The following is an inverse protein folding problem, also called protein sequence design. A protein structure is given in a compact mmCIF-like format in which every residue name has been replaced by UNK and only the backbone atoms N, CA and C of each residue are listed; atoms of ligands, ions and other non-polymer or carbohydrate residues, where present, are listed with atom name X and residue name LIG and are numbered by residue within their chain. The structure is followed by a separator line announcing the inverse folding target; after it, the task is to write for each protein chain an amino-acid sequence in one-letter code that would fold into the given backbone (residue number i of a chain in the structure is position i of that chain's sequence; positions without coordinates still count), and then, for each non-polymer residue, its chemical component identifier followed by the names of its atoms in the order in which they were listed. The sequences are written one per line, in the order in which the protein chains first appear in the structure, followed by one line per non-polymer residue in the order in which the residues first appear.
data_IF_337522383209
#
_entry.id   IF_337522383209
#
_cell.length_a   1.000
_cell.length_b   1.000
_cell.length_c   1.000
_cell.angle_alpha   90.00
_cell.angle_beta   90.00
_cell.angle_gamma   90.00
#
_symmetry.space_group_name_H-M   'P 1'
#
loop_
_entity.id
_entity.type
_entity.pdbx_description
1 polymer ?
#
# COMPACT_ATOMS: atom_id res chain seq x y z
N UNK A 1 -21.35 7.76 -11.19
CA UNK A 1 -20.21 6.58 -10.92
C UNK A 1 -18.76 6.98 -11.54
N UNK A 2 -18.32 8.40 -10.15
CA UNK A 2 -16.53 8.69 -9.97
C UNK A 2 -16.16 7.81 -8.76
N UNK A 3 -15.54 7.71 -8.74
CA UNK A 3 -14.35 7.61 -9.87
C UNK A 3 -12.66 6.53 -9.53
N UNK A 4 -12.85 5.43 -10.89
CA UNK A 4 -11.10 4.97 -10.86
C UNK A 4 -10.25 6.07 -11.13
N UNK A 5 -9.72 6.81 -10.34
CA UNK A 5 -8.75 7.49 -10.05
C UNK A 5 -7.25 6.82 -10.56
N UNK A 6 -6.52 6.32 -11.78
CA UNK A 6 -5.02 6.01 -11.63
C UNK A 6 -5.04 6.31 -13.15
N UNK A 7 -5.17 7.43 -13.77
CA UNK A 7 -4.82 8.47 -14.93
C UNK A 7 -2.86 7.97 -15.21
N UNK A 8 -2.22 7.20 -15.37
CA UNK A 8 -0.53 7.15 -15.68
C UNK A 8 -0.32 7.83 -16.62
N UNK A 9 -1.01 9.37 -16.95
CA UNK A 9 -0.24 9.97 -17.58
C UNK A 9 0.69 11.13 -16.67
N UNK A 10 1.75 10.90 -17.57
CA UNK A 10 3.23 12.76 -18.00
C UNK A 10 3.79 12.69 -17.04
N UNK A 11 3.76 12.54 -15.72
CA UNK A 11 4.63 12.97 -14.85
C UNK A 11 5.83 11.70 -14.24
N UNK A 12 6.20 11.56 -15.34
CA UNK A 12 7.74 9.91 -15.84
C UNK A 12 8.92 10.52 -15.69
N UNK A 13 9.46 12.27 -15.46
CA UNK A 13 10.52 12.05 -15.85
C UNK A 13 11.32 13.35 -15.13
N UNK A 14 10.90 13.26 -13.34
CA UNK A 14 11.21 14.42 -12.74
C UNK A 14 11.37 13.43 -11.67
N UNK A 15 11.20 12.22 -10.93
CA UNK A 15 11.12 11.88 -9.78
C UNK A 15 12.45 11.43 -9.60
N UNK A 16 12.86 11.67 -8.52
CA UNK A 16 14.21 11.50 -7.87
C UNK A 16 13.91 10.15 -6.73
N UNK A 17 14.88 8.67 -7.19
CA UNK A 17 14.50 7.75 -6.42
C UNK A 17 15.59 7.84 -5.73
N UNK A 18 15.39 7.10 -4.44
CA UNK A 18 14.58 6.64 -3.86
C UNK A 18 13.92 7.45 -2.97
N UNK A 19 12.59 7.44 -2.95
CA UNK A 19 11.74 8.57 -2.30
C UNK A 19 10.56 7.54 -1.56
N UNK A 20 10.24 8.09 -0.29
CA UNK A 20 9.24 7.27 0.53
C UNK A 20 7.60 7.71 0.31
N UNK A 21 6.91 6.82 -0.15
CA UNK A 21 5.40 6.83 -0.10
C UNK A 21 4.97 6.24 0.97
N UNK A 22 4.28 6.85 1.96
CA UNK A 22 3.46 6.37 2.57
C UNK A 22 2.24 6.31 1.73
N UNK A 23 1.63 4.70 2.28
CA UNK A 23 0.27 4.38 1.50
C UNK A 23 -0.65 3.91 2.62
N UNK A 24 -1.53 4.32 2.75
CA UNK A 24 -2.72 3.86 3.56
C UNK A 24 -3.81 3.27 3.36
N UNK A 25 -3.49 1.75 3.94
CA UNK A 25 -4.52 0.66 3.33
C UNK A 25 -5.64 0.39 4.52
N UNK A 26 -6.74 0.70 4.23
CA UNK A 26 -7.58 -0.06 4.47
C UNK A 26 -8.63 -0.98 4.70
N UNK A 27 -8.40 -1.62 5.35
CA UNK A 27 -9.27 -2.99 5.25
C UNK A 27 -9.71 -3.95 6.34
N UNK A 28 -10.67 -4.91 6.44
CA UNK A 28 -11.58 -5.40 7.79
C UNK A 28 -10.05 -5.97 8.56
N UNK A 29 -10.47 -6.00 10.17
CA UNK A 29 -9.54 -5.68 11.33
C UNK A 29 -9.11 -7.57 10.97
N UNK A 30 -8.25 -7.55 10.96
CA UNK A 30 -7.61 -8.84 10.83
C UNK A 30 -6.36 -8.75 11.62
N UNK A 31 -5.57 -10.18 12.36
CA UNK A 31 -4.18 -9.85 12.60
C UNK A 31 -3.11 -10.36 11.84
N UNK A 32 -3.88 -10.93 11.17
CA UNK A 32 -3.05 -11.60 9.43
C UNK A 32 -2.84 -10.29 8.70
N UNK A 33 -3.54 -9.18 8.34
CA UNK A 33 -3.38 -8.19 7.66
C UNK A 33 -2.04 -7.48 7.95
N UNK A 34 -1.80 -7.17 8.54
CA UNK A 34 -0.41 -6.63 7.92
C UNK A 34 0.41 -7.57 8.19
N UNK A 35 0.55 -9.03 8.57
CA UNK A 35 1.80 -9.48 8.21
C UNK A 35 1.40 -9.92 6.51
N UNK A 36 0.32 -10.34 6.16
CA UNK A 36 0.18 -9.94 4.33
C UNK A 36 0.08 -9.28 4.20
N UNK A 37 0.18 -7.94 4.24
CA UNK A 37 0.50 -7.13 3.26
C UNK A 37 2.12 -6.89 3.59
N UNK A 38 2.35 -7.13 4.20
CA UNK A 38 3.89 -6.79 4.47
C UNK A 38 4.84 -8.05 3.74
N UNK A 39 4.18 -8.74 4.37
CA UNK A 39 4.77 -10.42 3.18
C UNK A 39 4.76 -9.97 1.67
N UNK A 40 3.73 -9.46 1.29
CA UNK A 40 2.95 -9.41 -0.65
C UNK A 40 4.12 -8.09 -0.56
N UNK A 41 4.12 -7.15 -0.12
CA UNK A 41 4.89 -6.20 -0.11
C UNK A 41 6.31 -6.25 -0.22
N UNK A 42 7.14 -7.17 0.51
CA UNK A 42 8.26 -7.59 0.45
C UNK A 42 8.52 -8.72 -0.51
N UNK A 43 7.39 -9.75 -0.71
CA UNK A 43 8.21 -10.04 -2.23
C UNK A 43 8.51 -9.27 -3.46
N UNK A 44 7.75 -8.01 -3.84
CA UNK A 44 7.64 -7.11 -4.49
C UNK A 44 9.60 -6.38 -4.52
N UNK A 45 9.19 -5.90 -3.38
CA UNK A 45 10.11 -4.46 -2.59
C UNK A 45 11.60 -5.81 -0.74
N UNK A 46 11.81 -6.60 -1.42
CA UNK A 46 12.70 -6.66 -0.44
C UNK A 46 13.39 -5.64 0.52
N UNK A 47 13.80 -4.91 0.24
CA UNK A 47 14.40 -3.67 1.24
C UNK A 47 13.03 -3.38 1.51
N UNK A 48 11.65 -3.58 1.71
CA UNK A 48 10.56 -3.34 2.34
C UNK A 48 10.86 -3.51 3.50
N UNK A 49 10.97 -2.49 4.71
CA UNK A 49 10.56 -3.56 6.24
C UNK A 49 9.56 -3.43 6.83
N UNK A 50 8.44 -4.69 7.20
CA UNK A 50 7.52 -4.69 7.28
C UNK A 50 7.22 -3.90 8.98
N UNK A 51 8.05 -3.65 9.58
CA UNK A 51 8.29 -2.94 10.84
C UNK A 51 7.56 -1.49 10.60
N UNK A 52 7.81 -1.08 9.60
CA UNK A 52 7.41 0.70 9.07
C UNK A 52 5.64 0.35 9.07
N UNK A 53 5.09 -0.85 8.77
CA UNK A 53 3.59 -1.03 8.94
C UNK A 53 3.37 -0.71 10.61
N UNK A 54 2.23 0.49 10.25
CA UNK A 54 1.56 1.44 11.71
C UNK A 54 0.13 0.63 11.38
N UNK A 55 -0.04 -0.19 12.38
CA UNK A 55 -1.28 -0.89 12.03
C UNK A 55 -2.08 -0.02 13.49
N UNK A 56 -3.39 0.42 12.65
CA UNK A 56 -4.27 1.32 13.52
C UNK A 56 -5.54 0.81 13.64
N UNK A 57 -6.46 0.03 14.60
CA UNK A 57 -7.50 -0.63 14.49
C UNK A 57 -8.59 0.94 14.87
N UNK A 58 -9.90 0.87 14.02
CA UNK A 58 -10.62 1.43 14.19
C UNK A 58 -11.32 1.73 15.25
N UNK A 59 -12.23 2.32 15.88
CA UNK A 59 -12.59 2.47 17.47
C UNK A 59 -14.07 1.57 17.03
N UNK A 60 -14.37 1.13 16.87
CA UNK A 60 -15.59 0.30 16.41
C UNK A 60 -14.92 -1.47 15.87
N UNK A 61 -13.37 -1.39 15.76
CA UNK A 61 -13.02 -2.91 15.75
C UNK A 61 -13.25 -3.65 14.34
N UNK A 62 -13.99 -2.97 13.44
CA UNK A 62 -14.64 -3.17 12.27
C UNK A 62 -13.25 -3.09 11.38
N UNK A 63 -12.90 -2.17 11.41
CA UNK A 63 -11.61 -2.03 9.94
C UNK A 63 -10.38 -1.52 10.96
N UNK A 64 -9.27 -1.98 10.17
CA UNK A 64 -7.88 -1.77 10.78
C UNK A 64 -7.62 -0.83 9.34
N UNK A 65 -6.72 0.45 9.82
CA UNK A 65 -5.71 1.18 8.95
C UNK A 65 -4.58 0.76 9.31
N UNK A 66 -3.96 0.52 7.80
CA UNK A 66 -2.37 0.35 8.16
C UNK A 66 -1.80 1.35 7.14
N UNK A 67 -0.60 1.81 7.65
CA UNK A 67 0.00 2.89 7.39
C UNK A 67 1.72 2.23 7.20
N UNK A 68 1.68 2.39 5.37
CA UNK A 68 2.94 1.23 4.96
C UNK A 68 3.68 2.44 4.21
N UNK A 69 4.88 2.67 4.58
CA UNK A 69 6.26 3.18 4.05
C UNK A 69 6.29 2.68 3.13
N UNK A 70 6.54 2.51 1.41
CA UNK A 70 7.30 1.89 0.95
C UNK A 70 8.25 3.20 0.27
N UNK A 71 9.50 2.52 0.00
CA UNK A 71 10.66 2.76 -0.81
C UNK A 71 10.22 2.69 -2.51
N UNK A 72 9.63 3.60 -3.27
CA UNK A 72 9.32 3.68 -4.88
C UNK A 72 10.66 3.81 -4.93
N UNK A 73 10.94 3.05 -5.50
CA UNK A 73 12.32 3.13 -6.60
C UNK A 73 12.10 3.39 -8.26
N UNK A 74 10.55 3.20 -8.79
CA UNK A 74 10.29 3.16 -9.98
C UNK A 74 8.79 3.45 -9.58
N UNK A 75 7.72 3.98 -10.62
CA UNK A 75 6.20 4.21 -10.84
C UNK A 75 6.17 3.07 -10.74
N UNK A 76 6.39 1.81 -11.47
CA UNK A 76 5.66 0.29 -12.31
C UNK A 76 5.91 -0.48 -11.02
N UNK A 77 6.84 -0.36 -10.26
CA UNK A 77 7.02 -0.85 -8.66
C UNK A 77 5.75 -0.65 -7.93
N UNK A 78 5.83 0.93 -7.36
CA UNK A 78 4.47 1.60 -7.16
C UNK A 78 3.11 0.81 -7.48
N UNK A 79 2.81 0.68 -8.73
CA UNK A 79 1.77 0.15 -9.36
C UNK A 79 1.18 -0.57 -8.93
N UNK A 80 2.54 -2.21 -9.19
CA UNK A 80 2.21 -3.32 -8.73
C UNK A 80 1.88 -3.29 -7.45
N UNK A 81 2.54 -2.33 -6.49
CA UNK A 81 2.25 -2.92 -5.01
C UNK A 81 0.76 -2.55 -4.67
N UNK A 82 0.39 -1.24 -5.74
CA UNK A 82 -1.25 -0.42 -5.28
C UNK A 82 -2.03 -1.62 -5.63
N UNK A 83 -1.31 -2.31 -6.87
CA UNK A 83 -2.67 -3.25 -7.97
C UNK A 83 -2.87 -4.75 -6.85
N UNK A 84 -1.45 -5.37 -6.44
CA UNK A 84 -1.53 -6.04 -5.45
C UNK A 84 -2.62 -6.04 -4.24
N UNK A 85 -2.52 -4.70 -3.71
CA UNK A 85 -2.87 -4.28 -2.70
C UNK A 85 -4.41 -4.21 -2.41
N UNK A 86 -4.71 -3.80 -3.58
CA UNK A 86 -6.10 -3.62 -4.22
C UNK A 86 -6.92 -4.74 -4.34
N UNK A 87 -6.20 -5.93 -4.81
CA UNK A 87 -6.46 -6.89 -5.63
C UNK A 87 -6.81 -8.23 -4.03
N UNK A 88 -5.87 -7.54 -2.35
CA UNK A 88 -6.33 -8.58 -1.98
C UNK A 88 -7.81 -8.22 -1.37
N UNK A 89 -8.02 -9.76 -1.18
CA UNK A 89 -9.97 -9.74 -0.97
C UNK A 89 -9.67 -8.81 0.93
N UNK A 90 -8.73 -8.83 1.38
CA UNK A 90 -9.22 -8.07 3.07
C UNK A 90 -8.82 -6.69 2.73
N UNK A 91 -8.43 -5.89 1.44
CA UNK A 91 -8.42 -4.52 1.01
C UNK A 91 -9.51 -4.13 0.67
N UNK A 92 -10.48 -2.59 1.37
CA UNK A 92 -11.44 -2.36 1.18
C UNK A 92 -11.40 -0.65 0.53
N UNK A 93 -10.00 -0.24 0.99
CA UNK A 93 -9.53 0.45 0.56
C UNK A 93 -8.51 1.22 0.42
N UNK A 94 -7.55 1.60 -0.42
CA UNK A 94 -5.47 2.16 -1.09
C UNK A 94 -5.98 3.48 -1.59
N UNK A 95 -4.93 4.66 -0.33
CA UNK A 95 -5.16 6.02 -0.34
C UNK A 95 -3.94 5.96 -0.14
#
# INVERSE_FOLDING_TARGET
MTESQLTPSEETELLTFPTEFPIKVMGLTQPDFAKRIGSAVRELVPEFDPSTIKSTPSRNGKYTALNVVIQAQSKAQLDSIYRMLTSHPLVKVVL
#
